data_IF_943099973618
#
_entry.id   IF_943099973618
#
_cell.length_a   1.000
_cell.length_b   1.000
_cell.length_c   1.000
_cell.angle_alpha   90.00
_cell.angle_beta   90.00
_cell.angle_gamma   90.00
#
_symmetry.space_group_name_H-M   'P 1'
#
loop_
_entity.id
_entity.type
_entity.pdbx_description
1 polymer ?
#
# COMPACT_ATOMS: atom_id res chain seq x y z
N UNK A 1 -0.34 3.62 -11.84
CA UNK A 1 -1.81 3.94 -12.36
C UNK A 1 -2.13 5.15 -12.79
N UNK A 2 -1.81 6.14 -12.61
CA UNK A 2 -1.74 7.41 -13.20
C UNK A 2 -1.33 7.46 -14.79
N UNK A 3 -0.61 6.82 -15.14
CA UNK A 3 0.16 6.55 -16.41
C UNK A 3 -1.19 5.13 -17.20
N UNK A 4 -1.61 4.55 -16.50
CA UNK A 4 -3.18 3.64 -17.19
C UNK A 4 -4.37 4.48 -17.21
N UNK A 5 -4.34 5.36 -16.33
CA UNK A 5 -5.78 6.02 -16.27
C UNK A 5 -5.64 7.13 -18.08
N UNK A 6 -4.49 7.62 -17.84
CA UNK A 6 -4.23 8.59 -18.68
C UNK A 6 -4.38 7.92 -20.23
N UNK A 7 -3.41 6.88 -20.46
CA UNK A 7 -3.96 5.96 -21.48
C UNK A 7 -5.23 5.24 -21.98
N UNK A 8 -5.92 4.93 -20.94
CA UNK A 8 -7.46 4.61 -21.03
C UNK A 8 -8.23 5.46 -21.11
N UNK A 9 -7.92 6.68 -20.55
CA UNK A 9 -8.28 8.54 -21.09
C UNK A 9 -8.69 8.77 -22.86
N UNK A 10 -7.03 8.00 -23.24
CA UNK A 10 -6.67 8.77 -24.67
C UNK A 10 -7.62 7.50 -25.77
N UNK A 11 -7.84 6.31 -25.19
CA UNK A 11 -8.32 5.46 -25.82
C UNK A 11 -9.67 5.56 -25.48
N UNK A 12 -10.23 5.70 -24.29
CA UNK A 12 -11.68 6.38 -24.17
C UNK A 12 -12.48 7.29 -25.13
N UNK A 13 -11.93 8.12 -25.65
CA UNK A 13 -11.91 9.35 -26.06
C UNK A 13 -12.40 8.79 -27.80
N UNK A 14 -11.74 7.68 -28.45
CA UNK A 14 -11.57 7.22 -29.65
C UNK A 14 -12.78 6.41 -29.86
N UNK A 15 -12.95 5.56 -28.90
CA UNK A 15 -14.23 4.53 -28.66
C UNK A 15 -15.41 4.50 -27.94
N UNK A 16 -15.97 5.76 -27.83
CA UNK A 16 -17.20 5.83 -26.77
C UNK A 16 -17.59 4.99 -25.59
N UNK A 17 -16.88 4.37 -25.41
CA UNK A 17 -16.89 3.16 -24.16
C UNK A 17 -16.41 3.83 -23.10
N UNK A 18 -17.09 4.97 -21.94
CA UNK A 18 -16.71 5.14 -21.00
C UNK A 18 -16.54 4.53 -19.91
N UNK A 19 -17.65 4.22 -19.31
CA UNK A 19 -17.71 3.68 -18.12
C UNK A 19 -16.68 2.57 -17.17
N UNK A 20 -15.72 1.84 -17.98
CA UNK A 20 -15.20 0.68 -17.31
C UNK A 20 -13.41 1.11 -17.98
N UNK A 21 -13.37 1.87 -19.09
CA UNK A 21 -12.00 1.87 -20.01
C UNK A 21 -11.06 2.29 -18.66
N UNK A 22 -11.11 3.60 -18.21
CA UNK A 22 -10.77 4.53 -16.44
C UNK A 22 -10.19 3.20 -15.81
N UNK A 23 -11.14 2.48 -15.37
CA UNK A 23 -10.87 1.21 -14.23
C UNK A 23 -9.76 0.12 -14.83
N UNK A 24 -10.19 0.06 -16.10
CA UNK A 24 -9.32 -1.11 -16.68
C UNK A 24 -7.75 -1.15 -16.79
N UNK A 25 -7.37 0.31 -17.22
CA UNK A 25 -6.53 1.12 -17.55
C UNK A 25 -5.49 0.93 -15.98
N UNK A 26 -6.31 1.91 -14.85
CA UNK A 26 -5.76 1.38 -13.59
C UNK A 26 -5.72 0.10 -13.26
N UNK A 27 -6.21 -0.70 -13.01
CA UNK A 27 -5.94 -2.10 -13.14
C UNK A 27 -4.30 -2.74 -13.70
N UNK A 28 -4.79 -2.27 -14.51
CA UNK A 28 -3.62 -2.99 -15.89
C UNK A 28 -2.46 -2.13 -15.25
N UNK A 29 -1.94 -0.73 -14.75
CA UNK A 29 -1.13 -0.51 -14.78
C UNK A 29 -0.35 -1.07 -12.93
N UNK A 30 -1.60 -1.23 -12.06
CA UNK A 30 -0.97 -1.66 -10.90
C UNK A 30 -0.91 -2.74 -10.82
N UNK A 31 -1.30 -3.75 -11.74
CA UNK A 31 -0.92 -5.05 -12.09
C UNK A 31 0.15 -5.21 -12.79
N UNK A 32 0.83 -4.07 -13.58
CA UNK A 32 2.21 -4.41 -14.36
C UNK A 32 3.56 -4.35 -13.16
N UNK A 33 2.99 -3.33 -12.39
CA UNK A 33 3.86 -3.07 -11.09
C UNK A 33 4.05 -4.43 -10.40
N UNK A 34 3.05 -5.01 -9.98
CA UNK A 34 2.79 -5.24 -8.37
C UNK A 34 2.75 -7.15 -8.99
N UNK A 35 2.29 -7.62 -10.19
CA UNK A 35 2.25 -8.73 -10.69
C UNK A 35 0.91 -9.68 -9.96
N UNK A 36 -0.03 -8.53 -9.48
CA UNK A 36 -1.24 -9.08 -8.44
C UNK A 36 -2.77 -8.38 -9.27
N UNK A 37 -3.33 -9.36 -10.32
CA UNK A 37 -3.85 -9.17 -11.06
C UNK A 37 -5.24 -9.51 -10.17
N UNK A 38 -5.35 -10.27 -9.06
CA UNK A 38 -7.23 -9.92 -8.50
C UNK A 38 -7.38 -8.88 -7.55
N UNK A 39 -6.53 -8.74 -7.43
CA UNK A 39 -5.70 -7.30 -6.07
C UNK A 39 -5.81 -6.20 -6.77
N UNK A 40 -5.33 -6.41 -8.16
CA UNK A 40 -5.25 -4.99 -8.74
C UNK A 40 -7.06 -4.69 -9.53
N UNK A 41 -7.74 -5.30 -9.86
CA UNK A 41 -9.01 -5.23 -10.65
C UNK A 41 -10.20 -5.08 -9.53
N UNK A 42 -9.56 -5.52 -8.37
CA UNK A 42 -10.39 -4.96 -6.91
C UNK A 42 -10.20 -3.99 -6.46
N UNK A 43 -8.92 -3.15 -6.39
CA UNK A 43 -8.54 -2.03 -6.33
C UNK A 43 -8.62 -1.00 -7.51
N UNK A 44 -9.05 -1.12 -8.43
CA UNK A 44 -9.89 -0.46 -9.41
C UNK A 44 -11.15 -0.13 -9.13
N UNK A 45 -11.87 -1.33 -8.61
CA UNK A 45 -13.44 -0.90 -8.78
C UNK A 45 -13.50 -0.93 -7.17
N UNK A 46 -13.15 -0.48 -6.62
CA UNK A 46 -13.28 -0.10 -4.93
C UNK A 46 -13.09 1.16 -4.63
N UNK A 47 -11.50 1.91 -5.35
CA UNK A 47 -11.10 2.93 -4.80
C UNK A 47 -11.55 4.49 -5.90
N UNK A 48 -11.19 3.71 -7.61
CA UNK A 48 -11.82 4.84 -8.23
C UNK A 48 -13.21 5.32 -8.60
N UNK A 49 -13.56 4.84 -7.39
CA UNK A 49 -15.59 5.37 -7.36
C UNK A 49 -15.96 5.59 -5.97
N UNK A 50 -15.70 6.33 -5.55
CA UNK A 50 -15.59 6.73 -4.16
C UNK A 50 -16.78 6.58 -2.87
N UNK A 51 -18.04 6.43 -3.93
CA UNK A 51 -19.43 5.96 -3.05
C UNK A 51 -19.82 4.23 -3.80
N UNK A 52 -19.76 3.70 -4.50
CA UNK A 52 -20.13 2.28 -4.85
C UNK A 52 -18.61 1.50 -5.83
N UNK A 53 -18.97 0.17 -4.91
CA UNK A 53 -18.58 -0.95 -5.63
C UNK A 53 -18.71 -1.11 -7.23
N UNK A 54 -17.55 -0.77 -7.99
CA UNK A 54 -17.96 -1.21 -9.56
C UNK A 54 -18.27 -2.67 -10.15
N UNK A 55 -19.13 -3.34 -9.89
CA UNK A 55 -19.28 -4.60 -10.19
C UNK A 55 -19.26 -5.15 -11.59
N UNK A 56 -19.62 -4.14 -12.87
CA UNK A 56 -19.67 -4.46 -13.88
C UNK A 56 -18.21 -4.06 -14.73
N UNK A 57 -17.62 -3.60 -13.84
CA UNK A 57 -15.90 -3.09 -13.95
C UNK A 57 -15.04 -4.81 -14.25
N UNK A 58 -15.58 -5.85 -12.97
CA UNK A 58 -14.71 -7.24 -12.22
C UNK A 58 -13.89 -7.46 -13.80
N UNK A 59 -15.02 -8.51 -14.78
CA UNK A 59 -14.49 -9.12 -15.82
C UNK A 59 -13.43 -7.89 -16.51
N UNK A 60 -14.07 -6.23 -17.41
CA UNK A 60 -12.80 -6.09 -18.77
C UNK A 60 -11.61 -6.01 -17.15
N UNK A 61 -10.93 -5.64 -16.38
CA UNK A 61 -10.38 -5.06 -15.26
C UNK A 61 -10.17 -6.71 -14.91
N UNK A 62 -10.34 -7.37 -14.80
CA UNK A 62 -9.60 -8.86 -14.38
C UNK A 62 -8.59 -8.99 -15.84
N UNK A 63 -9.60 -9.00 -17.32
CA UNK A 63 -8.95 -9.30 -18.60
C UNK A 63 -7.72 -8.47 -17.96
N UNK A 64 -7.75 -6.97 -18.22
CA UNK A 64 -6.83 -5.62 -18.45
C UNK A 64 -5.84 -6.23 -17.77
N UNK A 65 -6.05 -6.87 -16.12
CA UNK A 65 -4.65 -6.90 -15.20
C UNK A 65 -3.93 -7.85 -15.57
N UNK A 66 -4.86 -9.43 -15.62
CA UNK A 66 -4.09 -10.12 -16.27
C UNK A 66 -3.13 -10.30 -17.69
N UNK A 67 -3.51 -9.22 -18.32
CA UNK A 67 -3.06 -9.60 -19.71
C UNK A 67 -1.64 -8.29 -19.10
N UNK A 68 -1.51 -7.17 -18.75
CA UNK A 68 -0.81 -6.66 -18.19
C UNK A 68 0.26 -7.23 -17.27
N UNK A 69 -0.31 -8.19 -16.83
CA UNK A 69 0.89 -8.91 -15.92
C UNK A 69 1.78 -10.18 -16.64
N UNK A 70 0.90 -10.47 -17.31
CA UNK A 70 1.45 -11.60 -18.30
C UNK A 70 2.86 -10.55 -19.89
N UNK A 71 2.57 -9.46 -19.67
CA UNK A 71 3.19 -8.50 -20.55
C UNK A 71 4.41 -8.22 -19.29
N UNK A 72 4.21 -8.09 -18.30
CA UNK A 72 5.11 -7.97 -17.27
C UNK A 72 6.19 -8.74 -17.32
N UNK A 73 5.78 -10.13 -16.94
CA UNK A 73 6.57 -11.40 -16.99
C UNK A 73 7.07 -11.40 -18.34
N UNK A 74 6.85 -10.89 -19.56
CA UNK A 74 7.57 -11.02 -20.94
C UNK A 74 9.03 -10.24 -20.65
N UNK A 75 8.81 -9.02 -19.70
CA UNK A 75 10.09 -8.32 -19.68
C UNK A 75 10.86 -9.04 -18.83
N UNK A 76 10.95 -9.78 -17.99
CA UNK A 76 11.17 -10.51 -16.72
C UNK A 76 11.22 -10.10 -15.34
N UNK A 77 9.77 -8.95 -15.47
CA UNK A 77 9.17 -8.71 -14.19
C UNK A 77 8.54 -9.40 -13.68
N UNK A 78 8.84 -10.23 -12.44
CA UNK A 78 8.12 -11.29 -11.83
C UNK A 78 7.14 -11.24 -10.11
N UNK A 79 6.04 -11.61 -10.04
CA UNK A 79 6.06 -11.67 -8.77
C UNK A 79 6.86 -11.73 -7.60
N UNK A 80 6.84 -10.48 -6.74
CA UNK A 80 7.29 -10.82 -5.37
C UNK A 80 6.59 -12.01 -4.70
N UNK A 81 6.91 -13.23 -4.08
CA UNK A 81 6.20 -14.28 -3.36
C UNK A 81 7.06 -14.69 -2.50
N UNK A 82 6.51 -14.51 -1.02
CA UNK A 82 7.05 -15.20 0.14
C UNK A 82 6.53 -16.56 0.43
N UNK A 83 7.49 -17.49 0.72
CA UNK A 83 6.63 -18.67 0.76
C UNK A 83 7.03 -18.85 2.27
N UNK A 84 5.94 -18.81 2.79
CA UNK A 84 5.89 -18.98 4.82
C UNK A 84 4.26 -19.81 4.51
N UNK A 85 5.12 -20.76 5.68
CA UNK A 85 4.10 -21.81 6.12
C UNK A 85 3.70 -21.60 7.54
N UNK A 86 2.93 -21.12 8.02
CA UNK A 86 2.14 -20.69 9.63
C UNK A 86 1.05 -21.13 9.27
N UNK A 87 0.02 -22.09 9.87
CA UNK A 87 -1.25 -22.56 10.42
C UNK A 87 -1.56 -21.74 11.67
N UNK A 88 -2.38 -20.28 11.74
CA UNK A 88 -3.00 -19.76 12.95
C UNK A 88 -3.78 -20.57 13.33
N UNK A 89 -2.94 -20.72 15.07
CA UNK A 89 -4.12 -21.57 15.83
C UNK A 89 -5.33 -20.87 16.57
N UNK A 90 -6.58 -21.52 15.92
CA UNK A 90 -7.62 -20.41 16.23
C UNK A 90 -8.28 -20.51 18.02
N UNK A 91 -7.31 -20.33 19.04
CA UNK A 91 -7.36 -20.11 20.09
C UNK A 91 -8.01 -18.56 20.99
N UNK A 92 -8.61 -18.59 21.84
CA UNK A 92 -9.06 -17.38 21.89
C UNK A 92 -8.05 -15.85 22.54
N UNK A 93 -6.75 -16.88 23.09
CA UNK A 93 -5.80 -15.78 23.45
C UNK A 93 -5.78 -15.63 22.29
N UNK A 94 -5.23 -16.42 21.02
CA UNK A 94 -4.45 -15.75 19.87
C UNK A 94 -5.68 -14.83 19.28
N UNK A 95 -6.67 -15.44 19.00
CA UNK A 95 -8.07 -14.66 18.50
C UNK A 95 -7.53 -12.89 18.85
N UNK A 96 -7.82 -12.71 20.16
CA UNK A 96 -7.59 -11.23 21.13
C UNK A 96 -5.99 -10.54 20.50
N UNK A 97 -5.19 -11.68 20.79
CA UNK A 97 -3.78 -10.69 19.88
C UNK A 97 -3.93 -10.63 18.86
N UNK A 98 -4.20 -11.29 17.96
CA UNK A 98 -4.79 -10.81 16.80
C UNK A 98 -5.54 -9.49 15.84
N UNK A 99 -5.94 -9.74 17.14
CA UNK A 99 -7.23 -8.33 16.72
C UNK A 99 -6.53 -7.03 17.28
N UNK A 100 -5.82 -7.20 18.31
CA UNK A 100 -5.04 -5.77 19.07
C UNK A 100 -3.86 -5.86 17.95
N UNK A 101 -3.40 -6.90 17.23
CA UNK A 101 -2.27 -6.53 15.68
C UNK A 101 -2.84 -5.63 14.68
N UNK A 102 -4.66 -5.70 14.24
CA UNK A 102 -4.81 -5.66 13.47
C UNK A 102 -5.16 -4.05 13.46
N UNK A 103 -5.53 -3.54 15.38
CA UNK A 103 -6.69 -2.95 15.81
C UNK A 103 -5.08 -1.61 15.14
N UNK A 104 -3.53 -2.17 16.18
CA UNK A 104 -2.49 -1.25 15.58
C UNK A 104 -2.18 -0.87 14.24
N UNK A 105 -2.25 -1.89 13.59
CA UNK A 105 -1.75 -1.94 12.01
C UNK A 105 -2.59 -0.56 11.67
N UNK A 106 -3.82 -0.70 11.62
CA UNK A 106 -5.15 0.20 11.05
C UNK A 106 -5.02 2.05 11.90
N UNK A 107 -4.81 1.66 12.90
CA UNK A 107 -4.57 3.03 13.57
C UNK A 107 -2.87 3.53 13.18
N UNK A 108 -1.59 2.53 12.58
CA UNK A 108 -0.62 3.00 11.41
C UNK A 108 -1.03 3.71 10.67
N UNK A 109 -2.17 3.27 9.76
CA UNK A 109 -2.31 3.63 8.66
C UNK A 109 -2.82 4.85 8.41
N UNK A 110 -3.96 5.40 9.32
CA UNK A 110 -5.23 5.87 9.57
C UNK A 110 -3.94 7.46 9.91
N UNK A 111 -3.16 6.74 10.77
CA UNK A 111 -2.22 8.38 11.29
C UNK A 111 -1.28 8.38 10.23
N UNK A 112 -0.59 7.65 9.05
CA UNK A 112 -0.40 7.96 7.73
C UNK A 112 -0.96 8.82 7.08
N UNK A 113 -2.40 8.56 6.41
CA UNK A 113 -3.24 9.26 6.49
C UNK A 113 -3.83 11.01 6.73
N UNK A 114 -3.80 10.87 8.07
CA UNK A 114 -3.97 12.22 8.67
C UNK A 114 -2.35 12.96 8.85
N UNK A 115 -1.47 12.38 8.78
CA UNK A 115 0.15 12.97 9.31
C UNK A 115 0.32 13.58 8.07
N UNK A 116 -0.10 13.21 6.69
CA UNK A 116 0.43 12.86 5.42
C UNK A 116 -0.48 14.58 4.83
N UNK A 117 -2.39 14.58 5.23
CA UNK A 117 -3.09 15.50 4.58
C UNK A 117 -2.03 16.58 5.44
N UNK A 118 -2.11 16.73 6.80
CA UNK A 118 -1.66 17.75 7.55
C UNK A 118 -0.44 18.05 7.63
N UNK A 119 0.60 17.88 7.15
CA UNK A 119 1.26 17.94 6.64
C UNK A 119 1.67 18.61 5.31
N UNK A 120 0.93 17.98 4.18
CA UNK A 120 0.85 18.96 3.21
C UNK A 120 0.08 20.22 3.34
N UNK A 121 -0.98 20.52 4.36
CA UNK A 121 -1.75 21.72 4.65
C UNK A 121 -0.29 22.87 4.92
N UNK A 122 0.27 22.18 6.12
CA UNK A 122 1.36 22.82 7.09
C UNK A 122 2.54 23.42 6.14
N UNK A 123 2.78 22.81 5.15
CA UNK A 123 4.45 23.04 4.66
C UNK A 123 3.38 23.97 3.28
N UNK A 124 2.33 23.74 2.69
CA UNK A 124 1.49 24.51 1.88
C UNK A 124 1.67 26.16 2.36
N UNK A 125 1.51 25.75 3.43
CA UNK A 125 1.06 27.43 4.26
C UNK A 125 2.19 28.18 4.66
N UNK A 126 3.18 27.11 4.74
CA UNK A 126 4.70 27.81 5.32
C UNK A 126 5.34 28.26 4.02
N UNK A 127 5.55 27.46 3.00
CA UNK A 127 6.41 27.68 1.71
C UNK A 127 5.14 27.38 0.20
N UNK A 128 4.62 28.47 0.54
CA UNK A 128 3.54 28.69 -0.91
C UNK A 128 4.03 28.70 -1.96
N UNK A 129 5.61 28.95 -2.68
CA UNK A 129 6.12 28.67 -3.45
C UNK A 129 6.82 27.32 -3.70
N UNK A 130 6.00 26.14 -4.98
CA UNK A 130 6.37 25.12 -4.86
C UNK A 130 8.13 25.14 -5.18
N UNK A 131 8.36 25.80 -5.82
CA UNK A 131 10.41 25.76 -6.16
C UNK A 131 10.89 25.80 -5.04
N UNK A 132 10.81 26.79 -3.83
CA UNK A 132 11.61 26.81 -2.82
C UNK A 132 11.33 25.49 -1.82
N UNK A 133 10.00 25.46 -2.07
CA UNK A 133 9.61 24.18 -1.23
C UNK A 133 10.46 22.63 -1.57
N UNK A 134 10.22 22.49 -2.80
CA UNK A 134 10.98 21.35 -3.39
C UNK A 134 12.68 21.41 -2.74
N UNK A 135 12.98 22.69 -3.02
CA UNK A 135 14.67 22.59 -3.15
C UNK A 135 14.85 22.46 -1.00
N UNK A 136 14.16 22.97 -0.56
CA UNK A 136 14.74 22.89 0.79
C UNK A 136 14.59 21.73 1.63
N UNK A 137 13.23 20.78 1.01
CA UNK A 137 12.58 19.90 1.54
C UNK A 137 13.53 18.74 0.86
N UNK A 138 14.25 18.76 -0.21
CA UNK A 138 15.27 17.88 -1.01
C UNK A 138 16.41 17.88 -0.52
N UNK A 139 17.06 19.24 -0.11
CA UNK A 139 18.42 19.46 0.65
C UNK A 139 18.21 18.60 2.19
N UNK A 140 17.46 18.62 2.48
CA UNK A 140 16.97 17.80 4.00
C UNK A 140 16.63 16.46 3.89
N UNK A 141 16.48 16.42 3.16
CA UNK A 141 16.53 14.96 2.52
C UNK A 141 17.21 14.19 2.55
N UNK A 142 18.14 15.08 1.53
CA UNK A 142 19.62 14.57 1.02
C UNK A 142 20.55 14.57 2.11
N UNK A 143 20.52 15.77 3.03
CA UNK A 143 21.66 15.23 4.03
C UNK A 143 21.35 14.12 5.22
N UNK A 144 19.75 13.56 5.25
CA UNK A 144 19.61 13.01 5.70
C UNK A 144 20.00 11.06 5.27
N UNK A 145 19.48 10.98 3.99
CA UNK A 145 20.11 10.18 3.24
C UNK A 145 21.82 9.91 3.46
N UNK A 146 22.40 10.63 3.00
CA UNK A 146 23.75 10.50 3.19
C UNK A 146 24.04 10.17 4.22
N UNK A 147 23.84 10.63 5.84
CA UNK A 147 23.87 9.62 6.54
C UNK A 147 23.69 8.08 7.26
N UNK A 148 22.67 8.05 6.43
CA UNK A 148 21.53 6.79 5.94
C UNK A 148 22.38 5.79 5.44
N UNK A 149 23.26 6.15 4.42
CA UNK A 149 23.76 5.68 3.41
C UNK A 149 22.49 4.98 2.12
N UNK A 150 21.27 6.01 2.08
CA UNK A 150 20.49 5.75 1.18
C UNK A 150 19.27 4.24 1.83
N UNK A 151 19.69 4.23 2.60
CA UNK A 151 18.97 2.72 3.58
C UNK A 151 17.20 3.18 3.39
N UNK A 152 16.77 4.42 3.70
CA UNK A 152 15.32 4.80 3.65
C UNK A 152 15.20 5.46 2.26
N UNK A 153 15.83 5.66 1.56
CA UNK A 153 15.65 6.16 -0.32
C UNK A 153 14.67 5.23 -0.98
N UNK A 154 14.34 5.73 -2.47
CA UNK A 154 13.26 4.89 -3.07
C UNK A 154 11.86 4.37 -2.06
N UNK A 155 11.28 2.90 -2.99
CA UNK A 155 9.52 3.14 -3.12
C UNK A 155 9.83 1.73 -1.15
N UNK A 156 11.48 1.45 -0.69
CA UNK A 156 10.89 0.85 0.28
C UNK A 156 10.39 -0.82 -0.01
N UNK A 157 11.44 -1.08 -0.88
CA UNK A 157 11.58 -2.42 -1.60
C UNK A 157 12.66 -3.64 -0.34
N UNK A 158 13.51 -2.62 -0.05
CA UNK A 158 14.73 -3.31 0.15
C UNK A 158 14.63 -3.36 1.63
N UNK A 159 13.49 -2.21 2.13
CA UNK A 159 13.16 -2.45 3.51
C UNK A 159 12.57 -3.95 4.23
N UNK A 160 11.36 -4.61 3.01
CA UNK A 160 10.51 -5.72 3.13
C UNK A 160 11.46 -7.00 3.09
N UNK A 161 12.34 -6.40 1.60
CA UNK A 161 13.45 -7.86 1.81
C UNK A 161 14.03 -8.04 3.06
N UNK A 162 14.85 -6.95 3.98
CA UNK A 162 15.28 -6.74 5.22
C UNK A 162 14.70 -7.56 5.99
N UNK A 163 12.95 -7.64 5.80
CA UNK A 163 12.33 -8.10 6.59
C UNK A 163 12.22 -9.66 6.67
N UNK A 164 11.64 -10.09 5.37
CA UNK A 164 11.43 -11.15 4.63
C UNK A 164 12.74 -12.19 4.35
N UNK A 165 13.57 -11.56 4.27
CA UNK A 165 14.86 -12.61 3.48
C UNK A 165 16.05 -12.23 4.34
N UNK A 166 16.80 -11.12 4.70
CA UNK A 166 17.92 -10.90 5.23
C UNK A 166 18.00 -10.87 7.18
N UNK A 167 17.06 -10.36 7.69
CA UNK A 167 16.77 -10.19 9.01
C UNK A 167 17.07 -9.00 9.78
N UNK A 168 17.70 -8.17 8.76
CA UNK A 168 18.76 -7.08 9.88
C UNK A 168 17.78 -5.64 9.38
N UNK A 169 16.95 -5.97 10.20
CA UNK A 169 15.69 -4.95 10.80
C UNK A 169 16.17 -3.85 12.28
N UNK A 170 16.60 -2.70 11.74
CA UNK A 170 16.24 -1.78 12.88
C UNK A 170 15.54 -1.29 13.23
N UNK A 171 15.01 -0.87 14.45
CA UNK A 171 13.97 -0.47 15.51
C UNK A 171 13.75 1.28 14.70
N UNK A 172 14.74 2.10 14.46
CA UNK A 172 14.70 2.94 13.68
C UNK A 172 13.95 2.82 12.22
N UNK A 173 13.99 1.90 11.68
CA UNK A 173 13.16 1.58 10.48
C UNK A 173 11.98 2.26 10.10
N UNK A 174 11.36 2.25 10.95
CA UNK A 174 9.97 2.11 10.97
C UNK A 174 9.39 3.97 11.02
N UNK A 175 10.42 4.06 11.78
CA UNK A 175 10.14 6.06 12.34
C UNK A 175 10.46 6.38 11.00
N UNK A 176 12.00 6.29 10.75
CA UNK A 176 12.55 6.97 9.76
C UNK A 176 12.16 6.90 8.32
N UNK A 177 11.58 5.86 8.18
CA UNK A 177 10.72 5.44 6.68
C UNK A 177 9.52 6.28 6.67
N UNK A 178 8.68 6.23 7.74
CA UNK A 178 7.32 7.10 7.95
C UNK A 178 7.39 8.76 7.89
N UNK A 179 8.60 9.01 8.41
CA UNK A 179 8.87 10.84 8.26
C UNK A 179 9.05 10.85 6.96
N UNK A 180 10.38 10.56 6.25
CA UNK A 180 11.13 10.53 5.63
C UNK A 180 9.71 10.71 3.84
N UNK A 181 8.69 9.52 3.76
CA UNK A 181 7.87 8.93 2.88
C UNK A 181 7.06 10.16 3.08
N UNK A 182 6.47 10.87 4.53
CA UNK A 182 5.71 11.97 4.73
C UNK A 182 6.37 13.22 3.94
N UNK A 183 7.48 13.52 4.56
CA UNK A 183 8.39 14.57 3.71
C UNK A 183 8.70 14.55 2.13
N UNK A 184 8.66 13.43 1.92
CA UNK A 184 9.16 13.59 0.18
C UNK A 184 7.57 13.87 -0.33
N UNK A 185 6.77 12.69 0.08
CA UNK A 185 5.15 13.26 -0.49
C UNK A 185 4.68 14.77 -0.19
N UNK A 186 5.06 15.31 0.60
CA UNK A 186 4.52 16.71 1.18
C UNK A 186 5.19 17.57 0.53
N UNK A 187 6.47 17.71 0.21
CA UNK A 187 7.35 18.49 -0.49
C UNK A 187 7.01 18.95 -2.00
N UNK A 188 6.21 17.45 -2.98
CA UNK A 188 5.83 17.70 -4.08
C UNK A 188 6.41 16.76 -5.04
N UNK A 189 7.25 15.61 -4.63
CA UNK A 189 7.97 14.59 -5.57
C UNK A 189 7.20 14.12 -6.13
N UNK A 190 6.59 13.55 -7.35
CA UNK A 190 6.29 12.47 -7.95
C UNK A 190 6.71 11.16 -7.83
N UNK A 191 5.21 10.65 -6.96
CA UNK A 191 5.89 9.27 -6.55
C UNK A 191 4.28 8.88 -5.88
N UNK A 192 4.45 7.41 -6.17
CA UNK A 192 3.16 6.53 -4.97
C UNK A 192 3.83 6.53 -4.14
N UNK A 193 2.27 6.76 -2.80
CA UNK A 193 2.68 6.34 -1.44
C UNK A 193 2.42 4.70 -1.45
N UNK A 194 2.02 3.77 -2.63
CA UNK A 194 1.60 2.66 -2.32
C UNK A 194 2.79 1.53 -1.63
N UNK A 195 3.86 1.38 -2.05
CA UNK A 195 5.18 0.39 -1.76
C UNK A 195 5.44 1.38 -0.57
N UNK A 196 5.63 2.30 0.19
CA UNK A 196 6.64 2.76 1.09
C UNK A 196 4.96 2.73 2.19
N UNK A 197 4.33 2.80 1.83
CA UNK A 197 2.79 1.79 2.79
C UNK A 197 3.10 0.61 3.05
N UNK A 198 3.57 -0.02 1.98
CA UNK A 198 3.73 -1.66 2.34
C UNK A 198 4.96 -1.61 3.54
N UNK A 199 6.61 -1.15 2.95
CA UNK A 199 7.37 -1.22 3.50
C UNK A 199 7.20 -0.97 5.12
N UNK A 200 6.58 0.54 5.36
CA UNK A 200 5.93 0.82 6.91
C UNK A 200 5.09 0.09 7.62
N UNK A 201 3.75 -1.02 6.53
CA UNK A 201 3.80 -1.95 7.32
C UNK A 201 4.34 -2.99 7.73
N UNK A 202 5.57 -3.40 6.56
CA UNK A 202 6.06 -4.64 7.13
C UNK A 202 6.81 -4.40 8.11
N UNK A 203 7.25 -3.65 8.34
CA UNK A 203 8.27 -3.15 9.21
C UNK A 203 7.42 -2.91 11.01
N UNK A 204 6.52 -2.05 10.62
CA UNK A 204 4.69 -2.59 11.99
C UNK A 204 4.66 -3.81 12.64
N UNK A 205 4.45 -4.41 11.53
CA UNK A 205 4.39 -6.01 11.72
C UNK A 205 5.44 -6.38 12.02
N UNK A 206 6.73 -6.30 12.06
CA UNK A 206 8.09 -7.26 12.34
C UNK A 206 8.12 -6.61 13.57
N UNK A 207 7.89 -5.18 14.16
CA UNK A 207 8.13 -4.61 15.63
C UNK A 207 6.67 -5.42 16.46
N UNK A 208 5.57 -5.62 15.71
CA UNK A 208 4.08 -6.09 17.11
C UNK A 208 4.43 -7.30 16.93
N UNK A 209 4.76 -8.18 16.00
CA UNK A 209 5.55 -9.72 16.20
C UNK A 209 6.33 -10.15 17.36
N UNK A 210 6.98 -9.16 17.34
CA UNK A 210 8.42 -9.63 18.36
C UNK A 210 7.59 -9.06 19.74
N UNK A 211 6.47 -7.87 19.97
CA UNK A 211 6.16 -7.77 21.31
C UNK A 211 4.65 -8.41 21.45
N UNK A 212 3.79 -8.62 20.80
CA UNK A 212 2.68 -9.89 20.73
C UNK A 212 2.90 -11.40 20.62
N UNK A 213 4.14 -12.02 20.46
CA UNK A 213 4.64 -13.38 20.35
C UNK A 213 4.09 -14.16 19.35
N UNK A 214 3.96 -13.54 18.46
CA UNK A 214 3.51 -13.86 17.19
C UNK A 214 4.50 -14.40 16.01
N UNK A 215 4.53 -14.99 15.18
CA UNK A 215 5.77 -15.05 13.55
C UNK A 215 6.19 -13.82 13.05
N UNK A 216 7.58 -13.44 13.20
CA UNK A 216 7.42 -11.80 12.50
C UNK A 216 6.80 -11.80 11.36
N UNK A 217 7.01 -13.04 10.06
CA UNK A 217 6.75 -13.01 8.98
C UNK A 217 4.98 -13.08 8.55
N UNK A 218 4.52 -13.30 10.04
CA UNK A 218 3.25 -13.53 10.05
C UNK A 218 2.21 -12.16 9.70
N UNK A 219 3.05 -11.40 11.24
CA UNK A 219 2.62 -10.67 11.64
C UNK A 219 3.18 -9.14 10.33
N UNK A 220 4.50 -9.07 9.68
CA UNK A 220 4.77 -8.25 8.79
C UNK A 220 3.68 -8.20 7.47
N UNK A 221 3.29 -9.64 6.93
CA UNK A 221 2.80 -9.95 6.21
C UNK A 221 1.13 -9.24 6.77
N UNK A 222 0.43 -9.25 7.22
CA UNK A 222 -0.75 -8.49 7.86
C UNK A 222 -0.44 -7.36 7.73
N UNK A 223 1.00 -6.75 8.20
CA UNK A 223 1.13 -5.61 8.11
C UNK A 223 1.31 -4.87 7.14
N UNK A 224 1.99 -5.41 6.10
CA UNK A 224 1.90 -5.07 4.41
C UNK A 224 0.64 -4.37 3.84
N UNK A 225 -0.40 -5.55 4.13
CA UNK A 225 -1.59 -5.27 3.43
C UNK A 225 -2.48 -4.35 4.20
N UNK A 226 -2.32 -4.34 5.38
CA UNK A 226 -3.05 -3.62 6.20
C UNK A 226 -3.41 -2.13 6.58
N UNK A 227 -1.73 -1.91 6.45
CA UNK A 227 -1.21 -0.05 6.92
C UNK A 227 -1.57 0.43 5.37
N UNK A 228 -1.31 0.01 4.28
CA UNK A 228 -2.31 0.23 3.02
C UNK A 228 -3.57 0.39 2.98
N UNK A 229 -4.43 -0.68 3.17
CA UNK A 229 -5.72 -0.53 2.64
C UNK A 229 -6.08 -0.03 4.16
N UNK A 230 -5.73 0.88 5.64
CA UNK A 230 -6.46 1.68 6.01
C UNK A 230 -6.07 3.32 5.70
N UNK A 231 -4.39 3.14 5.07
CA UNK A 231 -4.41 4.29 4.47
C UNK A 231 -5.14 4.96 3.30
N UNK A 232 -5.76 3.72 2.83
CA UNK A 232 -6.11 4.10 0.86
C UNK A 232 -7.64 4.07 1.03
N UNK A 233 -8.21 3.55 2.36
CA UNK A 233 -10.13 3.05 2.78
C UNK A 233 -10.17 1.83 2.02
N UNK A 234 -9.05 0.89 1.31
CA UNK A 234 -9.35 -0.04 0.28
C UNK A 234 -9.62 -0.99 0.94
N UNK A 235 -10.23 -1.63 1.68
CA UNK A 235 -10.06 -2.89 2.99
C UNK A 235 -9.96 -4.02 1.85
N UNK A 236 -11.42 -4.21 0.93
CA UNK A 236 -11.35 -5.45 -0.26
C UNK A 236 -9.70 -5.50 -0.58
N UNK A 237 -9.34 -4.49 -1.27
CA UNK A 237 -8.11 -4.91 -2.29
C UNK A 237 -7.12 -5.36 -0.93
N UNK A 238 -6.86 -4.28 0.27
CA UNK A 238 -6.40 -4.92 0.98
C UNK A 238 -6.14 -6.34 1.77
N UNK A 239 -7.18 -7.08 1.92
CA UNK A 239 -7.62 -8.41 1.85
C UNK A 239 -6.85 -9.47 0.91
N UNK A 240 -7.08 -8.65 -0.56
CA UNK A 240 -6.91 -9.57 -1.39
C UNK A 240 -5.56 -9.56 -1.98
N UNK A 241 -4.76 -8.37 -1.66
CA UNK A 241 -3.61 -7.92 -2.09
C UNK A 241 -2.54 -9.50 -0.98
N UNK A 242 -2.81 -9.18 0.61
CA UNK A 242 -2.51 -10.33 1.72
C UNK A 242 -2.37 -11.79 1.02
N UNK A 243 -3.69 -12.14 0.58
CA UNK A 243 -4.26 -13.08 0.02
C UNK A 243 -2.74 -13.48 -1.53
N UNK A 244 -2.99 -12.65 -2.12
CA UNK A 244 -2.17 -13.23 -3.26
C UNK A 244 -0.85 -13.07 -3.29
N UNK A 245 -0.20 -12.37 -2.06
CA UNK A 245 1.57 -12.05 -2.26
C UNK A 245 1.73 -12.88 -1.62
N UNK A 246 1.22 -13.84 -0.18
CA UNK A 246 1.44 -14.32 0.53
C UNK A 246 0.39 -15.83 0.99
N UNK A 247 -0.30 -15.62 0.04
CA UNK A 247 -1.21 -16.68 0.07
C UNK A 247 -2.07 -17.40 1.21
N UNK A 248 -2.92 -18.22 0.96
CA UNK A 248 -4.06 -18.52 1.45
C UNK A 248 -4.69 -18.79 2.79
N UNK A 249 -3.38 -19.57 3.62
CA UNK A 249 -3.35 -19.36 4.79
C UNK A 249 -3.74 -18.24 5.98
N UNK A 250 -3.70 -17.05 5.30
CA UNK A 250 -4.01 -15.57 5.96
C UNK A 250 -5.69 -15.60 5.62
N UNK A 251 -6.30 -16.24 5.30
CA UNK A 251 -7.29 -16.30 5.37
C UNK A 251 -8.27 -15.60 6.28
N UNK A 252 -8.13 -16.31 7.26
CA UNK A 252 -8.81 -15.93 8.96
C UNK A 252 -8.44 -14.82 9.31
N UNK A 253 -7.02 -14.30 9.04
CA UNK A 253 -6.86 -12.95 9.82
C UNK A 253 -7.39 -11.66 8.74
N UNK A 254 -7.47 -11.97 7.22
CA UNK A 254 -8.16 -11.53 6.26
C UNK A 254 -9.26 -11.33 7.04
N UNK A 255 -10.42 -11.99 7.15
CA UNK A 255 -12.05 -11.56 7.34
C UNK A 255 -11.81 -10.98 8.51
N UNK A 256 -10.96 -10.69 9.49
CA UNK A 256 -11.15 -9.72 10.83
C UNK A 256 -10.72 -8.63 9.80
N UNK A 257 -9.48 -8.80 9.81
CA UNK A 257 -9.38 -7.16 8.89
C UNK A 257 -10.36 -6.30 7.73
N UNK A 258 -11.26 -7.27 7.37
CA UNK A 258 -12.61 -7.01 6.78
C UNK A 258 -13.50 -5.98 7.63
N UNK A 259 -13.77 -7.24 8.87
CA UNK A 259 -14.75 -6.33 9.51
C UNK A 259 -14.10 -5.19 10.12
N UNK A 260 -12.97 -5.43 10.62
CA UNK A 260 -12.21 -4.05 11.53
C UNK A 260 -12.63 -2.84 9.95
N UNK A 261 -12.27 -3.23 8.90
CA UNK A 261 -12.66 -1.84 7.98
C UNK A 261 -13.99 -1.49 7.69
N UNK A 262 -14.89 -2.16 7.52
CA UNK A 262 -16.24 -1.86 7.66
C UNK A 262 -16.63 -1.22 8.73
N UNK A 263 -15.87 -1.68 10.24
CA UNK A 263 -16.16 -0.77 11.02
C UNK A 263 -15.31 0.60 11.10
N UNK A 264 -14.25 0.51 10.84
CA UNK A 264 -13.38 1.52 10.40
C UNK A 264 -13.69 2.31 9.43
N UNK A 265 -14.59 2.71 9.12
CA UNK A 265 -15.15 3.41 7.43
C UNK A 265 -15.12 4.59 7.96
N UNK A 266 -13.96 5.85 8.07
CA UNK A 266 -13.49 7.13 7.97
C UNK A 266 -13.00 8.24 7.13
N UNK A 267 -13.19 9.35 7.06
CA UNK A 267 -13.30 10.18 6.25
C UNK A 267 -11.87 10.65 5.91
N UNK A 268 -10.76 10.12 6.63
CA UNK A 268 -9.43 10.28 5.98
C UNK A 268 -8.56 8.75 5.14
N UNK A 269 -8.34 9.52 4.32
CA UNK A 269 -7.74 8.44 3.00
C UNK A 269 -5.93 9.55 3.11
N UNK A 270 -5.46 8.84 2.06
CA UNK A 270 -4.12 9.75 1.18
C UNK A 270 -4.81 9.85 0.38
N UNK A 271 -5.97 9.92 -0.13
CA UNK A 271 -6.39 9.91 -1.73
C UNK A 271 -7.84 10.93 -1.41
N UNK A 272 -7.26 12.32 -1.02
CA UNK A 272 -8.30 13.86 -0.73
C UNK A 272 -9.96 13.57 -1.92
N UNK A 273 -9.61 12.85 -3.00
CA UNK A 273 -10.94 12.77 -3.59
C UNK A 273 -11.87 11.92 -3.54
N UNK A 274 -11.25 10.68 -2.54
CA UNK A 274 -12.08 10.01 -2.02
C UNK A 274 -13.38 10.33 -0.67
#
# INVERSE_FOLDING_TARGET
>A
MQMGAAISKHFCNRMNVIEYVIPMGVAAAFSSLFCCPITSTVFACEVFNTKKFQYKAIIPCLISSSTATLCAALFGFHRVSYVFQYSFAVEIKNIIKLLILILCLTLIGKAFAFSLNSLKKFINEKLPNNKYRIIILSLMIMMFMIFTQGRYSGSGENLIEEVFINGNVLKSDILFKFILTLLSAAAGFYGGEVTPLFSIGTLSGYMLGHILGFPVFFCSALGYGTVFMSATNAYLTGMVLILEVFGLDFLLPCLIIGIIGYLSNCTVSIYPSQ
#
